data_IF_035664266368
#
_entry.id   IF_035664266368
#
_cell.length_a   1.000
_cell.length_b   1.000
_cell.length_c   1.000
_cell.angle_alpha   90.00
_cell.angle_beta   90.00
_cell.angle_gamma   90.00
#
_symmetry.space_group_name_H-M   'P 1'
#
loop_
_entity.id
_entity.type
_entity.pdbx_description
1 polymer ?
#
# COMPACT_ATOMS: atom_id res chain seq x y z
N UNK A 1 -22.23 34.00 -18.68
CA UNK A 1 -20.86 32.87 -18.31
C UNK A 1 -20.34 32.87 -19.31
N UNK A 2 -19.41 33.97 -19.26
CA UNK A 2 -18.34 34.98 -19.80
C UNK A 2 -17.13 34.69 -18.65
N UNK A 3 -17.94 35.15 -17.40
CA UNK A 3 -16.43 36.14 -16.90
C UNK A 3 -15.41 35.07 -16.43
N UNK A 4 -15.89 33.72 -16.44
CA UNK A 4 -14.29 33.04 -15.84
C UNK A 4 -13.35 32.99 -17.13
N UNK A 5 -13.56 32.74 -18.39
CA UNK A 5 -13.24 32.92 -19.43
C UNK A 5 -12.58 33.96 -19.13
N UNK A 6 -13.14 35.01 -19.20
CA UNK A 6 -12.68 36.22 -19.82
C UNK A 6 -11.52 36.84 -18.47
N UNK A 7 -11.73 36.08 -17.39
CA UNK A 7 -11.25 36.37 -16.19
C UNK A 7 -9.47 35.67 -16.87
N UNK A 8 -9.58 34.12 -16.95
CA UNK A 8 -8.10 33.14 -17.49
C UNK A 8 -7.79 34.01 -18.42
N UNK A 9 -8.52 34.95 -19.40
CA UNK A 9 -7.82 35.41 -20.29
C UNK A 9 -6.87 36.43 -20.32
N UNK A 10 -7.46 37.38 -19.45
CA UNK A 10 -6.67 38.52 -19.04
C UNK A 10 -5.42 38.15 -18.31
N UNK A 11 -5.41 36.31 -17.66
CA UNK A 11 -4.24 36.62 -17.10
C UNK A 11 -3.46 34.90 -17.74
N UNK A 12 -3.87 35.00 -19.01
CA UNK A 12 -3.11 34.11 -19.43
C UNK A 12 -1.80 33.50 -19.25
N UNK A 13 -1.01 34.62 -19.33
CA UNK A 13 0.59 34.16 -18.76
C UNK A 13 0.78 33.32 -16.77
N UNK A 14 -0.39 33.96 -15.99
CA UNK A 14 -0.54 33.29 -14.72
C UNK A 14 -0.93 31.90 -14.93
N UNK A 15 -2.04 31.89 -15.94
CA UNK A 15 -2.51 30.63 -16.11
C UNK A 15 -1.40 29.57 -16.73
N UNK A 16 -0.69 30.03 -17.78
CA UNK A 16 0.16 29.13 -18.32
C UNK A 16 1.53 29.00 -17.03
N UNK A 17 1.72 29.57 -16.59
CA UNK A 17 3.04 29.78 -15.64
C UNK A 17 2.34 28.14 -14.47
N UNK A 18 0.97 28.12 -14.05
CA UNK A 18 0.51 27.15 -13.71
C UNK A 18 0.46 25.92 -14.47
N UNK A 19 -0.21 25.87 -15.63
CA UNK A 19 0.02 24.90 -16.38
C UNK A 19 1.63 23.94 -16.28
N UNK A 20 2.52 24.90 -16.47
CA UNK A 20 3.47 24.62 -16.79
C UNK A 20 3.99 23.94 -15.09
N UNK A 21 4.05 24.56 -13.80
CA UNK A 21 4.31 24.40 -12.63
C UNK A 21 3.61 22.70 -12.68
N UNK A 22 2.52 22.59 -12.42
CA UNK A 22 1.65 21.79 -12.35
C UNK A 22 1.96 20.13 -13.64
N UNK A 23 2.91 20.17 -14.50
CA UNK A 23 3.66 19.32 -15.35
C UNK A 23 4.74 19.14 -14.78
N UNK A 24 5.38 20.04 -14.12
CA UNK A 24 6.77 19.84 -13.57
C UNK A 24 6.53 19.13 -12.44
N UNK A 25 5.71 19.54 -11.64
CA UNK A 25 5.56 18.77 -10.46
C UNK A 25 5.04 17.36 -10.53
N UNK A 26 4.28 16.88 -11.66
CA UNK A 26 3.15 15.65 -11.95
C UNK A 26 4.28 14.75 -12.60
N UNK A 27 5.07 15.35 -13.27
CA UNK A 27 6.23 14.83 -13.74
C UNK A 27 7.02 14.35 -13.18
N UNK A 28 7.79 15.38 -11.97
CA UNK A 28 8.72 15.06 -10.53
C UNK A 28 8.21 13.62 -9.57
N UNK A 29 6.90 13.78 -9.70
CA UNK A 29 5.84 12.99 -8.71
C UNK A 29 5.66 11.52 -9.54
N UNK A 30 5.79 11.53 -10.62
CA UNK A 30 5.73 10.22 -11.44
C UNK A 30 7.14 9.74 -11.27
N UNK A 31 8.43 10.90 -11.90
CA UNK A 31 9.54 10.15 -12.24
C UNK A 31 10.02 9.32 -10.27
N UNK A 32 9.93 10.10 -9.71
CA UNK A 32 9.93 9.24 -8.15
C UNK A 32 9.37 8.65 -7.20
N UNK A 33 8.08 8.42 -7.83
CA UNK A 33 7.29 7.36 -7.48
C UNK A 33 7.84 6.07 -7.77
N UNK A 34 8.07 5.27 -6.15
CA UNK A 34 8.68 3.70 -6.96
C UNK A 34 8.14 2.89 -7.02
N UNK A 35 8.17 1.76 -8.74
CA UNK A 35 7.44 1.12 -9.35
C UNK A 35 7.45 0.28 -8.03
N UNK A 36 6.20 -0.70 -7.16
CA UNK A 36 6.30 -1.55 -7.09
C UNK A 36 5.71 -2.50 -7.51
N UNK A 37 6.51 -3.80 -8.12
CA UNK A 37 5.21 -4.58 -9.50
C UNK A 37 4.82 -5.52 -8.82
N UNK A 38 3.99 -5.61 -7.56
CA UNK A 38 3.68 -6.76 -7.20
C UNK A 38 2.65 -6.35 -5.91
N UNK A 39 1.64 -6.09 -5.16
CA UNK A 39 1.06 -5.89 -3.99
C UNK A 39 1.88 -7.25 -2.94
N UNK A 40 2.80 -6.66 -2.43
CA UNK A 40 3.32 -7.60 -1.00
C UNK A 40 1.91 -7.82 -0.23
N UNK A 41 1.85 -9.13 -0.47
CA UNK A 41 0.50 -9.02 0.71
C UNK A 41 1.34 -10.20 1.60
N UNK A 42 1.51 -9.40 2.70
CA UNK A 42 2.11 -10.53 3.64
C UNK A 42 0.89 -11.14 4.42
N UNK A 43 0.58 -12.52 4.36
CA UNK A 43 -0.16 -13.23 5.41
C UNK A 43 0.30 -13.22 6.98
N UNK A 44 0.12 -12.47 7.61
CA UNK A 44 0.42 -12.48 8.69
C UNK A 44 0.52 -14.12 9.22
N UNK A 45 1.15 -14.58 9.30
CA UNK A 45 0.98 -16.05 10.24
C UNK A 45 2.00 -15.97 11.42
N UNK A 46 1.93 -16.58 12.52
CA UNK A 46 2.16 -16.84 13.92
C UNK A 46 2.41 -18.85 13.88
N UNK A 47 3.25 -18.76 13.74
CA UNK A 47 3.85 -19.93 14.17
C UNK A 47 4.35 -20.72 15.43
N UNK A 48 3.33 -21.54 16.33
CA UNK A 48 4.16 -21.70 17.31
C UNK A 48 4.12 -23.27 17.43
N UNK A 49 6.02 -24.06 17.89
CA UNK A 49 6.26 -24.79 17.89
C UNK A 49 6.83 -25.18 18.95
N UNK A 50 5.83 -26.52 19.43
CA UNK A 50 6.33 -27.03 20.95
C UNK A 50 6.82 -28.55 20.74
N UNK A 51 8.16 -28.80 20.45
CA UNK A 51 9.04 -30.28 20.39
C UNK A 51 8.67 -30.86 21.83
N UNK A 52 7.77 -32.02 21.62
CA UNK A 52 7.63 -33.18 22.11
C UNK A 52 8.42 -34.49 22.15
N UNK A 53 9.44 -34.84 22.52
CA UNK A 53 9.78 -36.34 22.18
C UNK A 53 9.31 -37.22 22.52
N UNK A 54 8.75 -38.24 21.62
CA UNK A 54 8.51 -39.83 22.34
C UNK A 54 6.75 -40.07 23.00
N UNK A 55 5.88 -38.95 22.53
CA UNK A 55 4.52 -38.81 22.19
C UNK A 55 4.12 -39.62 21.14
N UNK A 56 3.02 -40.01 21.49
CA UNK A 56 2.00 -40.23 20.28
C UNK A 56 1.61 -39.35 19.35
N UNK A 57 1.14 -39.74 18.17
CA UNK A 57 0.68 -38.54 17.19
C UNK A 57 -0.80 -37.98 17.97
N UNK A 58 -1.56 -39.24 18.45
CA UNK A 58 -3.15 -39.02 18.89
C UNK A 58 -2.71 -38.45 20.23
N UNK A 59 -2.14 -38.78 20.92
CA UNK A 59 -1.80 -37.55 22.43
C UNK A 59 -1.36 -36.50 22.11
N UNK A 60 -0.30 -36.37 21.36
CA UNK A 60 -0.25 -34.82 20.94
C UNK A 60 -1.27 -33.81 20.50
N UNK A 61 -1.82 -33.96 19.46
CA UNK A 61 -3.51 -33.58 18.99
C UNK A 61 -3.68 -33.20 20.42
N UNK A 62 -4.51 -34.60 21.25
CA UNK A 62 -5.66 -34.22 21.93
C UNK A 62 -4.68 -33.50 23.36
N UNK A 63 -3.41 -33.60 23.94
CA UNK A 63 -3.14 -32.80 25.14
C UNK A 63 -2.49 -31.99 24.49
N UNK A 64 -1.88 -31.54 23.32
CA UNK A 64 -1.15 -30.22 23.13
C UNK A 64 -1.89 -29.18 22.25
N UNK A 65 -2.61 -29.87 21.12
CA UNK A 65 -2.48 -28.73 19.89
C UNK A 65 -4.02 -28.47 20.35
N UNK A 66 -5.11 -29.26 20.36
CA UNK A 66 -6.20 -28.61 21.08
C UNK A 66 -6.51 -27.90 22.64
N UNK A 67 -5.83 -28.00 23.19
CA UNK A 67 -5.39 -27.39 24.49
C UNK A 67 -4.92 -25.77 23.87
N UNK A 68 -4.16 -25.37 22.74
CA UNK A 68 -3.55 -24.85 22.36
C UNK A 68 -4.38 -23.64 21.33
N UNK A 69 -5.21 -24.74 20.57
CA UNK A 69 -6.18 -23.90 19.39
C UNK A 69 -7.48 -23.34 20.32
N UNK A 70 -7.80 -23.88 21.60
CA UNK A 70 -9.01 -23.59 22.72
C UNK A 70 -8.91 -22.39 23.71
#
# INVERSE_FOLDING_TARGET
MIGIVDWAAGRARMVLAFIAISLLVGGFAYSMLPKEGEPDIEIPALFISVPFPGISAEDAESLMVKVMET
#
